data_IF_838591860037
#
_entry.id   IF_838591860037
#
_cell.length_a   1.000
_cell.length_b   1.000
_cell.length_c   1.000
_cell.angle_alpha   90.00
_cell.angle_beta   90.00
_cell.angle_gamma   90.00
#
_symmetry.space_group_name_H-M   'P 1'
#
loop_
_entity.id
_entity.type
_entity.pdbx_description
1 polymer ?
#
# COMPACT_ATOMS: atom_id res chain seq x y z
N UNK A 1 -21.68 -2.75 -14.55
CA UNK A 1 -21.63 -1.40 -14.41
C UNK A 1 -21.82 -0.74 -13.06
N UNK A 2 -23.51 -1.03 -12.45
CA UNK A 2 -23.53 -0.79 -10.63
C UNK A 2 -23.27 -1.53 -10.04
N UNK A 3 -22.56 -2.66 -10.38
CA UNK A 3 -21.47 -3.41 -9.27
C UNK A 3 -20.35 -2.93 -8.51
N UNK A 4 -19.48 -2.81 -10.25
CA UNK A 4 -18.19 -2.19 -9.52
C UNK A 4 -17.99 -0.79 -8.82
N UNK A 5 -18.94 0.02 -8.99
CA UNK A 5 -18.85 1.61 -8.41
C UNK A 5 -19.17 0.96 -6.86
N UNK A 6 -19.71 -0.07 -6.54
CA UNK A 6 -19.65 -0.17 -5.04
C UNK A 6 -17.80 -0.43 -4.27
N UNK A 7 -17.55 -1.48 -4.77
CA UNK A 7 -16.04 -1.61 -4.63
C UNK A 7 -15.23 -0.70 -4.18
N UNK A 8 -15.36 0.57 -4.85
CA UNK A 8 -14.69 1.65 -4.47
C UNK A 8 -15.14 2.67 -3.66
N UNK A 9 -16.66 2.67 -3.49
CA UNK A 9 -17.06 3.12 -1.98
C UNK A 9 -17.13 2.47 -1.18
N UNK A 10 -16.51 1.32 -0.98
CA UNK A 10 -16.19 0.25 0.47
C UNK A 10 -14.57 1.24 1.02
N UNK A 11 -14.14 1.13 0.02
CA UNK A 11 -12.24 1.53 -0.08
C UNK A 11 -12.33 3.35 0.78
N UNK A 12 -13.45 3.79 0.89
CA UNK A 12 -13.74 5.27 1.55
C UNK A 12 -14.29 5.45 1.90
N UNK A 13 -15.83 4.56 2.75
CA UNK A 13 -16.66 4.36 3.35
C UNK A 13 -16.57 4.40 4.97
N UNK A 14 -15.03 3.79 5.10
CA UNK A 14 -15.99 2.88 6.84
C UNK A 14 -15.13 4.30 8.05
N UNK A 15 -14.47 5.24 7.28
CA UNK A 15 -14.73 6.49 8.41
C UNK A 15 -15.34 7.66 9.00
N UNK A 16 -16.79 6.90 9.06
CA UNK A 16 -17.72 8.33 9.02
C UNK A 16 -18.51 7.69 10.74
N UNK A 17 -17.72 7.43 11.78
CA UNK A 17 -18.71 8.34 13.01
C UNK A 17 -19.80 7.81 14.25
N UNK A 18 -19.17 7.35 14.88
CA UNK A 18 -20.20 7.14 16.08
C UNK A 18 -19.45 8.20 16.87
N UNK A 19 -21.03 9.03 16.68
CA UNK A 19 -21.18 10.10 17.88
C UNK A 19 -22.86 9.85 18.36
N UNK A 20 -22.67 9.49 19.86
CA UNK A 20 -23.86 9.80 20.75
C UNK A 20 -25.50 9.27 20.53
N UNK A 21 -25.32 8.16 22.08
CA UNK A 21 -26.86 9.20 23.07
C UNK A 21 -26.33 8.67 24.23
N UNK A 22 -26.41 8.95 25.45
CA UNK A 22 -26.71 9.26 26.89
C UNK A 22 -28.04 8.67 26.96
N UNK A 23 -28.20 7.37 27.83
CA UNK A 23 -29.28 7.94 29.13
C UNK A 23 -28.71 6.97 30.57
N UNK A 24 -28.80 7.74 31.50
CA UNK A 24 -28.58 6.87 32.69
C UNK A 24 -29.86 6.15 33.55
N UNK A 25 -29.02 4.86 33.94
CA UNK A 25 -29.98 4.43 35.90
C UNK A 25 -29.66 3.67 35.93
N UNK A 26 -28.47 3.86 37.52
CA UNK A 26 -28.24 2.46 38.22
C UNK A 26 -29.49 2.13 39.20
N UNK A 27 -29.53 1.36 39.84
CA UNK A 27 -28.15 0.38 40.68
C UNK A 27 -28.32 -0.95 41.15
N UNK A 28 -27.39 -1.72 41.63
CA UNK A 28 -26.93 -2.98 42.68
C UNK A 28 -26.93 -4.37 41.51
N UNK A 29 -26.06 -5.36 42.20
CA UNK A 29 -25.17 -5.48 43.62
C UNK A 29 -24.46 -7.12 43.31
N UNK A 30 -23.28 -6.62 43.49
CA UNK A 30 -22.11 -7.50 43.93
C UNK A 30 -22.07 -9.08 43.65
N UNK A 31 -21.34 -9.23 42.87
CA UNK A 31 -20.19 -10.77 43.02
C UNK A 31 -18.93 -10.34 43.19
N UNK A 32 -18.23 -11.26 43.52
CA UNK A 32 -16.66 -11.02 43.76
C UNK A 32 -16.17 -12.34 42.71
N UNK A 33 -15.51 -12.42 41.75
CA UNK A 33 -14.61 -13.03 41.11
C UNK A 33 -13.51 -12.80 40.59
N UNK A 34 -12.06 -12.85 40.99
CA UNK A 34 -10.76 -12.69 40.42
C UNK A 34 -10.38 -12.43 39.45
N UNK A 35 -9.67 -11.26 38.63
CA UNK A 35 -9.90 -11.37 36.71
C UNK A 35 -8.24 -12.27 37.12
N UNK A 36 -7.94 -13.36 36.13
CA UNK A 36 -6.98 -14.12 35.57
C UNK A 36 -6.65 -13.08 34.98
N UNK A 37 -5.32 -12.54 35.11
CA UNK A 37 -4.04 -11.89 34.74
C UNK A 37 -4.25 -12.46 32.86
N UNK A 38 -4.74 -11.81 32.24
CA UNK A 38 -4.36 -11.59 30.82
C UNK A 38 -2.67 -11.27 30.50
N UNK A 39 -2.13 -11.86 30.06
CA UNK A 39 -0.34 -11.32 29.98
C UNK A 39 -0.89 -10.39 28.33
N UNK A 40 -0.80 -9.33 29.07
CA UNK A 40 -0.68 -8.32 27.52
C UNK A 40 0.48 -7.90 27.59
N UNK A 41 1.95 -8.59 27.32
CA UNK A 41 2.87 -7.85 26.43
C UNK A 41 3.31 -9.39 25.27
N UNK A 42 3.34 -9.18 24.65
CA UNK A 42 4.39 -9.66 23.36
C UNK A 42 5.20 -8.47 23.30
N UNK A 43 6.62 -8.98 23.45
CA UNK A 43 7.55 -7.86 23.61
C UNK A 43 7.76 -7.37 22.23
N UNK A 44 7.41 -8.11 21.08
CA UNK A 44 7.64 -8.70 19.49
C UNK A 44 6.81 -7.32 19.28
N UNK A 45 5.32 -7.34 19.63
CA UNK A 45 4.69 -6.19 18.89
C UNK A 45 4.40 -5.16 19.20
N UNK A 46 5.24 -4.53 20.66
CA UNK A 46 5.18 -3.38 21.23
C UNK A 46 6.65 -2.62 20.32
N UNK A 47 8.01 -3.41 20.37
CA UNK A 47 9.10 -2.99 19.40
C UNK A 47 9.06 -2.40 18.04
N UNK A 48 7.93 -3.10 17.20
CA UNK A 48 8.05 -2.78 16.06
C UNK A 48 7.26 -1.20 15.90
N UNK A 49 6.16 -1.08 16.65
CA UNK A 49 5.40 -0.18 16.79
C UNK A 49 6.14 1.45 17.01
N UNK A 50 6.78 1.02 18.37
CA UNK A 50 7.61 1.83 18.77
C UNK A 50 9.22 2.46 18.19
N UNK A 51 9.56 1.66 17.36
CA UNK A 51 10.70 2.28 16.45
C UNK A 51 10.45 2.60 14.71
N UNK A 52 9.34 2.37 14.64
CA UNK A 52 8.83 3.10 13.29
C UNK A 52 8.61 4.36 13.27
N UNK A 53 9.21 4.73 11.85
CA UNK A 53 8.82 6.19 11.86
C UNK A 53 8.34 6.67 10.64
N UNK A 54 7.58 7.54 10.16
CA UNK A 54 6.81 8.26 9.11
C UNK A 54 7.13 9.75 8.56
N UNK A 55 7.24 9.57 7.53
CA UNK A 55 7.21 10.83 6.65
C UNK A 55 6.03 10.73 5.49
N UNK A 56 5.94 11.94 5.19
CA UNK A 56 4.95 12.01 3.68
C UNK A 56 5.67 12.92 2.54
N UNK A 57 7.20 13.41 3.11
CA UNK A 57 8.27 13.67 2.55
C UNK A 57 8.23 15.15 1.80
N UNK A 58 7.26 15.66 3.07
CA UNK A 58 7.12 17.18 2.99
C UNK A 58 7.90 18.16 3.12
N UNK A 59 9.29 17.93 3.42
CA UNK A 59 10.13 18.48 3.28
C UNK A 59 11.43 18.14 2.82
N UNK A 60 12.68 18.81 2.27
CA UNK A 60 13.53 19.01 1.69
C UNK A 60 14.52 17.74 2.24
N UNK A 61 14.92 17.39 3.71
CA UNK A 61 15.19 16.65 3.98
C UNK A 61 14.67 15.21 3.96
N UNK A 62 13.32 15.19 4.05
CA UNK A 62 12.91 13.63 4.19
C UNK A 62 12.85 13.79 2.68
N UNK A 63 12.42 14.41 1.44
CA UNK A 63 12.73 14.21 0.82
C UNK A 63 13.63 13.51 -0.13
N UNK A 64 15.04 14.30 -0.11
CA UNK A 64 16.10 13.45 -0.56
C UNK A 64 16.59 13.02 0.41
N UNK A 65 15.99 12.35 1.24
CA UNK A 65 16.54 11.27 1.92
C UNK A 65 15.96 9.92 1.28
N UNK A 66 14.85 9.86 1.20
CA UNK A 66 14.21 8.81 0.28
C UNK A 66 14.50 8.78 -0.91
N UNK A 67 14.82 9.83 -1.75
CA UNK A 67 15.12 9.69 -3.13
C UNK A 67 16.46 9.23 -3.48
N UNK A 68 17.35 9.20 -2.17
CA UNK A 68 18.69 8.91 -2.06
C UNK A 68 18.98 7.13 -2.17
N UNK A 69 18.06 6.71 -0.96
CA UNK A 69 17.54 5.63 -0.81
C UNK A 69 17.33 4.68 -1.72
N UNK A 70 16.00 5.63 -2.17
CA UNK A 70 15.69 4.46 -3.83
C UNK A 70 16.68 4.49 -4.46
N UNK A 71 17.70 5.63 -5.17
CA UNK A 71 18.51 5.69 -6.06
C UNK A 71 19.44 4.76 -6.23
N UNK A 72 20.34 4.39 -4.81
CA UNK A 72 21.09 3.25 -4.31
C UNK A 72 20.47 1.79 -4.47
N UNK A 73 19.07 1.84 -4.15
CA UNK A 73 18.80 0.23 -4.81
C UNK A 73 18.31 -0.03 -5.93
N UNK A 74 17.50 1.07 -6.42
CA UNK A 74 17.07 0.57 -7.83
C UNK A 74 17.74 1.13 -8.68
N UNK A 75 18.64 2.26 -8.81
CA UNK A 75 19.16 3.04 -9.78
C UNK A 75 20.70 2.97 -10.09
N UNK A 76 21.14 3.05 -9.31
CA UNK A 76 23.03 2.40 -9.13
C UNK A 76 23.50 1.80 -10.52
N UNK A 77 23.09 1.42 -10.62
CA UNK A 77 23.58 0.57 -12.17
C UNK A 77 22.44 0.51 -13.27
N UNK A 78 21.14 1.49 -13.31
CA UNK A 78 19.80 1.37 -14.36
C UNK A 78 19.69 2.95 -14.70
N UNK A 79 19.90 3.73 -15.52
CA UNK A 79 19.47 5.19 -15.95
C UNK A 79 18.20 5.09 -16.16
N UNK A 80 17.32 4.21 -16.91
CA UNK A 80 15.90 3.94 -16.62
C UNK A 80 15.34 4.08 -15.20
N UNK A 81 15.94 2.82 -14.17
CA UNK A 81 15.56 3.24 -13.36
C UNK A 81 15.63 4.13 -12.65
N UNK A 82 16.59 5.18 -12.66
CA UNK A 82 17.48 5.90 -11.57
C UNK A 82 16.04 7.34 -12.50
N UNK A 83 15.67 7.48 -13.97
CA UNK A 83 14.66 8.49 -14.46
C UNK A 83 13.09 7.91 -13.90
N UNK A 84 13.08 6.78 -13.22
CA UNK A 84 11.85 6.32 -13.25
C UNK A 84 11.80 7.03 -11.62
N UNK A 85 12.79 6.91 -10.65
CA UNK A 85 13.30 7.51 -9.17
C UNK A 85 12.83 8.75 -9.45
N UNK A 86 13.40 9.89 -9.98
CA UNK A 86 13.72 11.33 -10.61
C UNK A 86 11.85 11.43 -10.92
N UNK A 87 11.32 10.92 -11.66
CA UNK A 87 9.80 11.05 -11.97
C UNK A 87 8.81 10.83 -10.50
N UNK A 88 8.94 9.58 -10.04
CA UNK A 88 8.18 9.54 -8.56
C UNK A 88 8.98 10.68 -7.73
N UNK A 89 9.96 11.36 -7.63
CA UNK A 89 10.10 12.22 -6.51
C UNK A 89 9.27 13.43 -6.68
N UNK A 90 9.61 13.59 -8.56
CA UNK A 90 8.94 14.62 -8.96
C UNK A 90 7.22 14.50 -8.73
N UNK A 91 6.51 13.50 -9.02
CA UNK A 91 4.88 13.23 -8.32
C UNK A 91 4.64 12.92 -6.86
N UNK A 92 5.57 12.88 -5.86
CA UNK A 92 5.53 13.33 -4.51
C UNK A 92 5.62 14.91 -4.10
N UNK A 93 6.21 15.57 -4.92
CA UNK A 93 6.77 17.20 -4.95
C UNK A 93 5.34 17.98 -5.02
N UNK A 94 5.01 17.25 -6.46
CA UNK A 94 3.42 17.95 -6.93
C UNK A 94 2.68 17.60 -6.22
N UNK A 95 2.26 16.51 -5.68
CA UNK A 95 1.26 16.21 -4.75
C UNK A 95 1.40 17.04 -3.45
N UNK A 96 2.45 16.74 -2.46
CA UNK A 96 2.53 17.63 -1.44
C UNK A 96 2.12 19.44 -1.33
N UNK A 97 3.08 19.96 -2.44
CA UNK A 97 2.71 21.27 -3.10
C UNK A 97 1.01 21.51 -2.92
N UNK A 98 0.43 20.65 -3.98
CA UNK A 98 -0.64 20.71 -4.11
C UNK A 98 -2.04 20.54 -2.95
N UNK A 99 -1.47 20.15 -2.63
CA UNK A 99 -2.98 19.53 -0.93
C UNK A 99 -2.38 20.35 0.05
N UNK A 100 -0.68 21.20 0.17
CA UNK A 100 -0.41 22.22 1.26
C UNK A 100 0.49 21.35 2.28
N UNK A 101 1.90 21.88 1.78
CA UNK A 101 2.32 20.97 2.99
C UNK A 101 2.34 20.91 4.54
N UNK A 102 1.86 21.80 5.10
CA UNK A 102 1.26 22.11 6.34
C UNK A 102 -0.09 20.66 7.13
N UNK A 103 -0.51 20.40 5.66
CA UNK A 103 -1.14 19.25 6.04
C UNK A 103 -0.92 17.57 6.38
N UNK A 104 0.57 17.55 5.72
CA UNK A 104 1.31 16.57 5.97
C UNK A 104 2.95 16.52 6.95
N UNK A 105 3.27 15.45 6.91
CA UNK A 105 4.16 15.33 7.94
C UNK A 105 5.52 15.35 7.23
N UNK A 106 6.25 16.57 7.25
CA UNK A 106 8.02 16.63 6.59
C UNK A 106 8.77 15.83 7.43
N UNK A 107 9.20 15.56 8.08
CA UNK A 107 10.76 14.66 9.17
C UNK A 107 9.67 13.43 9.87
N UNK A 108 10.60 12.52 9.27
CA UNK A 108 10.45 11.33 10.09
C UNK A 108 9.93 11.29 11.44
N UNK A 109 8.88 11.12 11.80
CA UNK A 109 8.07 11.09 13.41
C UNK A 109 8.21 9.54 13.59
N UNK A 110 8.11 9.01 15.12
CA UNK A 110 7.74 7.89 15.15
C UNK A 110 6.44 7.62 16.08
N UNK A 111 5.68 6.84 16.24
CA UNK A 111 4.82 6.23 16.58
C UNK A 111 3.31 6.93 16.54
N UNK A 112 3.63 7.05 15.10
CA UNK A 112 2.45 8.02 14.06
C UNK A 112 1.79 7.02 13.09
N UNK A 113 0.07 6.74 13.77
CA UNK A 113 -0.50 6.34 12.79
C UNK A 113 -1.55 7.20 12.18
N UNK A 114 -1.29 8.46 11.02
CA UNK A 114 -1.97 9.34 10.81
C UNK A 114 -3.04 9.09 10.04
N UNK A 115 -4.01 9.64 10.80
CA UNK A 115 -5.60 10.20 9.66
C UNK A 115 -5.22 11.22 8.92
N UNK A 116 -5.87 11.24 7.58
CA UNK A 116 -5.82 12.24 6.92
C UNK A 116 -7.55 12.91 6.41
N UNK A 117 -7.66 13.96 6.63
CA UNK A 117 -8.57 14.21 6.39
C UNK A 117 -8.96 14.55 4.39
N UNK A 118 -9.20 13.76 4.22
CA UNK A 118 -9.12 13.52 2.69
C UNK A 118 -9.99 14.00 2.30
N UNK A 119 -11.36 14.45 2.40
CA UNK A 119 -12.16 15.39 1.75
C UNK A 119 -11.18 16.53 1.65
N UNK A 120 -10.90 16.94 2.83
CA UNK A 120 -9.52 18.74 2.54
C UNK A 120 -8.80 18.43 1.76
N UNK A 121 -8.03 17.09 1.58
CA UNK A 121 -6.69 16.74 0.38
C UNK A 121 -7.46 16.94 -0.83
N UNK A 122 -8.74 16.28 -0.86
CA UNK A 122 -9.18 16.41 -2.52
C UNK A 122 -9.51 17.95 -2.44
N UNK A 123 -10.57 18.74 -1.91
CA UNK A 123 -10.60 20.03 -2.34
C UNK A 123 -9.78 20.48 -2.43
N UNK A 124 -8.74 20.76 -1.71
CA UNK A 124 -7.25 21.76 -1.74
C UNK A 124 -6.52 21.34 -3.00
N UNK A 125 -6.27 19.49 -3.56
CA UNK A 125 -5.45 19.20 -4.94
C UNK A 125 -6.43 19.39 -6.21
N UNK A 126 -8.22 19.69 -6.22
CA UNK A 126 -8.73 19.95 -6.94
C UNK A 126 -8.36 21.57 -7.52
N UNK A 127 -8.47 22.25 -6.42
CA UNK A 127 -8.27 24.07 -7.02
C UNK A 127 -6.79 24.20 -6.95
N UNK A 128 -5.71 23.66 -6.89
CA UNK A 128 -3.91 23.48 -7.05
C UNK A 128 -3.74 23.42 -8.07
N UNK A 129 -2.88 23.97 -9.28
CA UNK A 129 -2.52 23.89 -10.48
C UNK A 129 -1.47 22.48 -10.38
N UNK A 130 -1.86 21.26 -10.80
CA UNK A 130 -0.65 19.95 -10.79
C UNK A 130 -0.41 19.67 -12.36
N UNK A 131 1.05 19.10 -11.85
CA UNK A 131 1.43 18.78 -13.04
C UNK A 131 1.42 17.14 -13.81
N UNK A 132 0.96 16.02 -12.47
CA UNK A 132 0.57 14.81 -12.48
C UNK A 132 -0.78 14.75 -11.89
N UNK A 133 -1.38 13.57 -12.95
CA UNK A 133 -2.97 12.92 -12.23
C UNK A 133 -2.32 12.29 -11.00
N UNK A 134 -3.89 12.52 -10.20
CA UNK A 134 -3.16 11.26 -9.05
C UNK A 134 -3.89 9.92 -9.56
N UNK A 135 -2.64 9.15 -8.91
CA UNK A 135 -2.02 7.92 -8.33
C UNK A 135 -2.19 7.58 -7.73
N UNK A 136 -2.14 5.77 -7.61
CA UNK A 136 -2.37 5.21 -6.25
C UNK A 136 -1.03 3.87 -5.67
N UNK A 137 -1.13 2.90 -4.90
CA UNK A 137 -0.03 2.39 -5.00
C UNK A 137 0.49 1.46 -6.13
N UNK A 138 -0.38 0.85 -6.68
CA UNK A 138 0.05 0.29 -8.32
C UNK A 138 0.89 0.98 -8.74
N UNK A 139 0.28 2.71 -9.77
CA UNK A 139 0.89 3.09 -10.50
C UNK A 139 2.56 3.42 -9.57
N UNK A 140 2.77 3.27 -8.83
CA UNK A 140 3.86 4.18 -8.18
C UNK A 140 4.60 3.08 -8.03
N UNK A 141 4.43 2.07 -7.48
CA UNK A 141 5.43 0.54 -7.02
C UNK A 141 5.72 0.35 -7.91
N UNK A 142 5.10 0.50 -9.25
CA UNK A 142 5.22 -0.35 -10.58
C UNK A 142 6.55 0.46 -11.46
N UNK A 143 6.53 1.84 -11.23
CA UNK A 143 7.00 3.13 -11.57
C UNK A 143 8.35 2.59 -11.10
N UNK A 144 8.57 2.55 -10.17
CA UNK A 144 9.66 2.36 -9.33
C UNK A 144 10.27 1.41 -9.32
N UNK A 145 9.84 0.49 -9.92
CA UNK A 145 10.21 -1.27 -10.20
C UNK A 145 10.39 -1.40 -11.51
N UNK A 146 10.09 -1.20 -12.54
CA UNK A 146 9.76 -1.36 -13.72
C UNK A 146 10.58 -1.74 -14.15
N UNK A 147 11.88 -0.91 -14.07
CA UNK A 147 13.05 -0.98 -15.24
C UNK A 147 14.40 -2.07 -14.60
N UNK A 148 14.00 -2.69 -13.80
CA UNK A 148 14.61 -3.79 -12.73
C UNK A 148 13.80 -5.73 -12.76
N UNK A 149 12.20 -4.77 -13.35
CA UNK A 149 11.38 -5.91 -13.15
C UNK A 149 11.28 -6.81 -14.12
N UNK A 150 11.20 -8.26 -14.43
CA UNK A 150 11.45 -9.03 -15.86
C UNK A 150 10.08 -9.56 -15.97
N UNK A 151 9.35 -10.02 -16.76
CA UNK A 151 8.90 -11.17 -17.15
C UNK A 151 9.41 -11.63 -18.00
N UNK A 152 9.69 -13.69 -17.44
CA UNK A 152 9.60 -14.70 -18.72
C UNK A 152 8.75 -14.73 -18.63
N UNK A 153 7.40 -15.13 -18.11
CA UNK A 153 5.97 -15.66 -18.38
C UNK A 153 4.71 -15.48 -18.35
N UNK A 154 3.66 -14.90 -18.41
CA UNK A 154 2.97 -14.39 -18.46
C UNK A 154 1.80 -14.89 -18.68
N UNK A 155 0.57 -15.05 -18.64
CA UNK A 155 -0.62 -15.14 -19.55
C UNK A 155 -1.51 -13.84 -20.19
N UNK A 156 -2.45 -14.01 -20.94
CA UNK A 156 -3.33 -13.12 -20.96
C UNK A 156 -3.72 -12.03 -19.65
N UNK A 157 -3.68 -11.01 -19.34
CA UNK A 157 -3.69 -10.26 -18.41
C UNK A 157 -5.64 -10.35 -18.24
N UNK A 158 -6.02 -10.25 -16.84
CA UNK A 158 -7.34 -9.94 -16.79
C UNK A 158 -7.80 -8.74 -16.15
N UNK A 159 -7.01 -7.58 -16.60
CA UNK A 159 -6.99 -6.02 -16.19
C UNK A 159 -8.34 -5.72 -15.78
N UNK A 160 -9.75 -5.85 -15.46
CA UNK A 160 -11.19 -5.59 -15.21
C UNK A 160 -10.99 -4.43 -14.45
N UNK A 161 -10.15 -5.08 -13.09
CA UNK A 161 -9.92 -4.21 -12.00
C UNK A 161 -9.31 -2.91 -12.45
N UNK A 162 -8.62 -2.92 -13.52
CA UNK A 162 -7.18 -1.78 -13.44
C UNK A 162 -8.23 -0.37 -14.12
N UNK A 163 -8.86 -0.39 -14.87
CA UNK A 163 -9.94 0.74 -15.57
C UNK A 163 -9.19 1.86 -14.74
N UNK A 164 -9.49 2.28 -13.48
CA UNK A 164 -9.00 3.51 -13.35
C UNK A 164 -7.20 3.87 -13.07
N UNK A 165 -6.56 2.78 -12.91
CA UNK A 165 -5.52 2.80 -12.77
C UNK A 165 -4.74 2.79 -14.80
N UNK A 166 -5.53 3.00 -15.57
CA UNK A 166 -5.35 2.64 -16.83
C UNK A 166 -5.51 3.96 -17.32
N UNK A 167 -6.86 4.44 -16.67
CA UNK A 167 -7.28 5.90 -17.38
C UNK A 167 -6.30 6.79 -16.75
N UNK A 168 -5.80 6.96 -15.45
CA UNK A 168 -4.80 7.83 -14.82
C UNK A 168 -3.19 7.75 -15.81
N UNK A 169 -3.05 6.18 -15.85
CA UNK A 169 -1.41 6.22 -16.64
C UNK A 169 -1.59 6.84 -18.40
N UNK A 170 -3.07 6.68 -18.69
CA UNK A 170 -3.37 7.02 -19.99
C UNK A 170 -3.22 8.87 -20.09
N UNK A 171 -3.65 9.35 -18.60
CA UNK A 171 -3.92 10.68 -18.42
C UNK A 171 -2.40 11.94 -18.21
N UNK A 172 -1.86 11.18 -17.57
CA UNK A 172 -0.68 11.45 -17.45
C UNK A 172 0.94 10.83 -17.89
N UNK A 173 0.74 10.01 -19.12
CA UNK A 173 1.45 9.33 -19.83
C UNK A 173 2.60 8.77 -18.99
N UNK A 174 2.13 7.80 -18.04
CA UNK A 174 3.01 7.93 -16.99
C UNK A 174 4.10 6.76 -17.56
N UNK A 175 3.19 5.49 -18.61
CA UNK A 175 4.15 4.83 -19.18
C UNK A 175 3.70 4.71 -20.67
N UNK A 176 4.69 3.84 -21.22
CA UNK A 176 4.50 3.82 -22.67
C UNK A 176 3.67 2.25 -22.95
N UNK A 177 3.09 2.35 -24.41
CA UNK A 177 2.38 1.33 -24.73
C UNK A 177 2.63 -0.17 -23.75
N UNK A 178 4.12 -0.36 -24.04
CA UNK A 178 4.74 -1.66 -23.66
C UNK A 178 5.04 -2.04 -22.46
N UNK A 179 5.08 -0.86 -21.51
CA UNK A 179 5.48 -0.93 -20.32
C UNK A 179 3.72 -1.20 -19.84
N UNK A 180 2.80 -0.67 -20.00
CA UNK A 180 1.06 -0.97 -19.78
C UNK A 180 0.84 -1.96 -20.13
N UNK A 181 1.31 -2.58 -20.66
CA UNK A 181 0.92 -4.10 -20.87
C UNK A 181 1.72 -5.03 -20.09
N UNK A 182 2.62 -4.96 -19.69
CA UNK A 182 3.06 -5.32 -18.42
C UNK A 182 2.73 -5.22 -17.24
N UNK A 183 2.35 -3.97 -16.76
CA UNK A 183 1.50 -3.27 -15.91
C UNK A 183 0.18 -4.27 -15.86
N UNK A 184 -0.61 -4.07 -16.34
CA UNK A 184 -2.08 -5.49 -16.93
C UNK A 184 -1.60 -6.76 -16.04
N UNK A 185 -0.27 -7.01 -17.22
CA UNK A 185 -0.24 -8.69 -16.65
C UNK A 185 0.58 -8.67 -15.00
N UNK A 186 1.19 -7.88 -14.57
CA UNK A 186 1.72 -7.68 -13.02
C UNK A 186 0.79 -7.59 -12.37
N UNK A 187 -0.99 -6.62 -12.46
CA UNK A 187 -1.43 -6.71 -11.88
C UNK A 187 -3.21 -7.01 -11.96
N UNK A 188 -2.96 -8.46 -13.24
CA UNK A 188 -3.91 -9.05 -13.27
C UNK A 188 -4.52 -9.39 -12.15
N UNK A 189 -6.16 -9.97 -12.29
CA UNK A 189 -6.82 -10.60 -11.31
C UNK A 189 -6.38 -12.27 -11.46
N UNK A 190 -5.98 -12.95 -10.44
CA UNK A 190 -6.01 -14.35 -10.74
C UNK A 190 -7.02 -15.09 -9.70
N UNK A 191 -7.33 -16.51 -10.61
CA UNK A 191 -8.65 -17.24 -9.94
C UNK A 191 -8.15 -17.58 -8.83
N UNK A 192 -8.92 -17.66 -7.95
CA UNK A 192 -8.84 -18.41 -6.28
C UNK A 192 -9.04 -19.30 -6.66
N UNK A 193 -9.08 -20.39 -5.72
CA UNK A 193 -8.68 -21.41 -5.22
C UNK A 193 -10.21 -21.65 -4.05
N UNK A 194 -11.12 -22.90 -4.15
CA UNK A 194 -12.43 -22.30 -2.82
C UNK A 194 -11.68 -23.00 -1.78
N UNK A 195 -10.63 -21.89 -1.22
CA UNK A 195 -10.46 -22.11 0.15
C UNK A 195 -10.54 -20.56 1.10
N UNK A 196 -10.47 -20.63 2.32
CA UNK A 196 -10.45 -19.65 2.86
C UNK A 196 -9.24 -19.33 4.07
N UNK A 197 -8.00 -20.23 3.47
CA UNK A 197 -6.68 -20.45 4.11
C UNK A 197 -5.97 -19.29 3.00
N UNK A 198 -5.11 -18.37 3.68
CA UNK A 198 -4.28 -17.51 3.26
C UNK A 198 -3.03 -18.37 2.13
N UNK A 199 -2.63 -19.49 3.29
CA UNK A 199 -1.98 -20.12 2.63
C UNK A 199 -2.21 -21.01 1.39
N UNK A 200 -3.29 -21.50 1.22
CA UNK A 200 -3.90 -21.90 -0.43
C UNK A 200 -3.91 -21.25 -1.16
N UNK A 201 -4.70 -19.46 -0.83
CA UNK A 201 -4.45 -18.48 -1.87
C UNK A 201 -3.03 -18.06 -2.13
N UNK A 202 -1.80 -18.15 -1.02
CA UNK A 202 -0.72 -17.83 -1.63
C UNK A 202 0.08 -18.85 -2.27
N UNK A 203 -0.05 -19.89 -2.37
CA UNK A 203 0.49 -21.11 -3.30
C UNK A 203 -0.47 -20.63 -4.94
N UNK A 204 -1.38 -19.63 -4.80
CA UNK A 204 -2.21 -19.79 -6.35
C UNK A 204 -1.21 -18.48 -6.85
N UNK A 205 -0.60 -17.36 -6.09
CA UNK A 205 -0.27 -16.23 -6.62
C UNK A 205 1.54 -16.34 -6.44
N UNK A 206 2.04 -16.76 -5.35
CA UNK A 206 3.44 -17.43 -5.97
C UNK A 206 3.51 -18.35 -7.19
N UNK A 207 2.47 -19.71 -7.80
CA UNK A 207 2.55 -20.06 -8.67
C UNK A 207 2.18 -18.81 -10.19
N UNK A 208 1.54 -17.84 -9.68
CA UNK A 208 1.29 -16.58 -10.66
C UNK A 208 2.58 -15.73 -11.10
N UNK A 209 3.17 -15.64 -10.12
CA UNK A 209 4.55 -14.66 -9.60
C UNK A 209 6.00 -15.54 -10.36
N UNK A 210 6.08 -16.71 -10.14
CA UNK A 210 6.91 -17.23 -10.87
C UNK A 210 7.59 -17.35 -11.75
N UNK A 211 7.37 -16.87 -12.91
CA UNK A 211 7.40 -16.01 -14.22
C UNK A 211 7.69 -14.77 -14.20
N UNK A 212 8.37 -14.22 -12.82
CA UNK A 212 9.14 -12.87 -13.05
C UNK A 212 10.11 -12.82 -11.93
N UNK A 213 10.82 -11.82 -12.52
CA UNK A 213 12.07 -11.62 -11.81
C UNK A 213 11.91 -10.13 -11.54
N UNK A 214 11.85 -10.52 -9.91
CA UNK A 214 11.90 -9.09 -9.15
C UNK A 214 13.43 -8.08 -9.14
N UNK A 215 13.30 -7.07 -8.64
CA UNK A 215 14.76 -6.37 -8.39
C UNK A 215 15.43 -6.83 -7.36
N UNK A 216 16.67 -6.62 -7.58
CA UNK A 216 17.23 -7.18 -6.52
C UNK A 216 17.74 -6.94 -5.29
N UNK A 217 17.69 -5.71 -5.26
CA UNK A 217 18.04 -5.01 -4.22
C UNK A 217 16.48 -3.71 -3.65
N UNK A 218 15.92 -4.57 -3.71
CA UNK A 218 14.52 -3.59 -3.63
C UNK A 218 13.46 -4.98 -3.61
N UNK A 219 12.58 -4.91 -2.81
CA UNK A 219 11.59 -5.74 -2.17
C UNK A 219 10.10 -5.28 -3.04
N UNK A 220 8.80 -5.82 -3.50
CA UNK A 220 7.79 -5.27 -3.62
C UNK A 220 6.80 -5.95 -2.86
N UNK A 221 6.64 -5.53 -1.34
CA UNK A 221 5.86 -5.60 -0.69
C UNK A 221 4.48 -5.54 -0.81
N UNK A 222 3.35 -7.02 -0.87
CA UNK A 222 2.25 -6.48 -1.40
C UNK A 222 1.07 -7.13 -0.11
N UNK A 223 0.01 -6.43 -0.34
CA UNK A 223 -1.40 -7.30 0.01
C UNK A 223 -2.55 -7.86 -0.80
N UNK A 224 -2.61 -8.91 -0.74
CA UNK A 224 -3.39 -9.44 -1.96
C UNK A 224 -4.43 -9.86 -1.11
N UNK A 225 -5.51 -9.51 -2.09
CA UNK A 225 -7.27 -9.26 -1.18
C UNK A 225 -7.86 -10.76 -2.16
N UNK A 226 -8.54 -11.55 -1.55
CA UNK A 226 -9.63 -12.28 -1.91
C UNK A 226 -10.87 -11.36 -2.51
N UNK A 227 -11.63 -11.04 -3.29
CA UNK A 227 -12.86 -10.87 -3.86
C UNK A 227 -13.76 -11.94 -4.77
N UNK A 228 -14.99 -11.43 -4.25
CA UNK A 228 -16.09 -12.82 -4.97
C UNK A 228 -17.13 -11.98 -5.47
N UNK A 229 -17.00 -10.45 -5.72
CA UNK A 229 -18.06 -9.85 -6.15
C UNK A 229 -18.62 -10.23 -7.49
N UNK A 230 -17.28 -10.62 -8.47
CA UNK A 230 -18.19 -10.90 -9.93
C UNK A 230 -17.29 -12.03 -10.45
N UNK A 231 -17.07 -12.98 -9.50
CA UNK A 231 -16.58 -14.26 -9.24
C UNK A 231 -15.56 -14.26 -8.36
N UNK A 232 -14.60 -15.54 -8.14
CA UNK A 232 -13.57 -15.89 -6.72
C UNK A 232 -12.36 -15.80 -7.42
N UNK A 233 -11.74 -14.46 -7.05
CA UNK A 233 -10.25 -13.85 -7.58
C UNK A 233 -9.48 -13.05 -6.41
N UNK A 234 -8.20 -13.06 -6.73
CA UNK A 234 -6.98 -12.80 -5.91
C UNK A 234 -6.19 -11.66 -7.13
N UNK A 235 -5.74 -10.40 -5.94
CA UNK A 235 -5.38 -9.23 -7.12
C UNK A 235 -5.00 -8.64 -5.80
N UNK A 236 -3.67 -7.98 -6.11
CA UNK A 236 -2.70 -6.96 -5.36
C UNK A 236 -3.57 -5.45 -5.10
N UNK A 237 -4.19 -5.76 -3.98
CA UNK A 237 -5.05 -4.18 -3.10
C UNK A 237 -4.34 -3.04 -2.73
N UNK A 238 -3.16 -3.75 -2.22
CA UNK A 238 -1.64 -2.50 -1.96
C UNK A 238 -0.84 -3.04 -2.20
N UNK A 239 0.21 -2.43 -2.29
CA UNK A 239 1.71 -2.54 -2.52
C UNK A 239 2.50 -1.33 -2.62
N UNK A 240 3.58 -1.63 -1.94
CA UNK A 240 4.49 -0.54 -2.12
C UNK A 240 6.28 -1.08 -1.87
N UNK A 241 7.16 0.07 -2.48
CA UNK A 241 8.82 -0.62 -2.53
C UNK A 241 9.21 -1.01 -1.24
N UNK A 242 10.30 -1.48 -0.34
CA UNK A 242 10.70 -2.08 0.82
C UNK A 242 12.08 -2.00 -0.11
N UNK A 243 13.27 -1.15 0.70
CA UNK A 243 14.63 -0.84 0.36
C UNK A 243 15.59 -1.03 1.33
N UNK A 244 16.84 -1.35 1.49
CA UNK A 244 17.43 -1.51 2.55
C UNK A 244 18.08 -0.09 2.98
N UNK A 245 17.80 0.41 4.65
CA UNK A 245 18.82 1.58 4.48
C UNK A 245 19.68 1.14 5.40
N UNK A 246 20.59 2.29 6.19
CA UNK A 246 21.38 2.14 7.20
C UNK A 246 20.12 2.19 8.36
N UNK A 247 20.83 1.12 9.38
CA UNK A 247 19.79 1.08 10.37
C UNK A 247 18.13 0.17 10.29
N UNK A 248 18.46 -0.29 8.99
CA UNK A 248 17.08 -1.00 8.68
C UNK A 248 16.33 -1.14 7.26
N UNK A 249 15.35 -0.26 7.01
CA UNK A 249 14.29 -0.51 5.96
C UNK A 249 13.15 0.43 5.47
N UNK A 250 13.34 1.12 4.40
CA UNK A 250 12.65 2.08 3.95
C UNK A 250 11.59 1.47 3.25
N UNK A 251 10.20 1.25 3.81
CA UNK A 251 8.96 1.21 2.80
C UNK A 251 8.23 2.60 2.24
N UNK A 252 8.36 2.31 1.21
CA UNK A 252 7.42 3.43 0.38
C UNK A 252 6.03 3.23 -0.51
N UNK A 253 5.35 4.07 -0.29
CA UNK A 253 4.17 3.74 -0.77
C UNK A 253 3.47 4.88 -1.27
N UNK A 254 2.22 5.20 -2.15
CA UNK A 254 0.97 6.07 -1.87
C UNK A 254 -0.25 5.12 -1.65
N UNK A 255 -0.43 5.76 -0.84
CA UNK A 255 -1.99 5.16 -0.53
C UNK A 255 -3.05 4.79 -0.98
N UNK A 256 -3.63 5.86 -1.52
CA UNK A 256 -4.69 5.62 -2.40
C UNK A 256 -4.34 6.63 -3.12
N UNK A 257 -5.46 6.86 -4.22
CA UNK A 257 -5.27 7.83 -5.27
C UNK A 257 -5.78 9.34 -4.51
N UNK A 258 -6.09 9.06 -3.52
CA UNK A 258 -6.39 10.52 -2.71
C UNK A 258 -5.61 10.96 -1.81
N UNK A 259 -5.17 9.88 -1.11
CA UNK A 259 -4.45 9.84 0.18
C UNK A 259 -3.09 10.30 -0.22
N UNK A 260 -2.21 10.71 1.15
CA UNK A 260 -0.92 11.19 0.04
C UNK A 260 0.09 9.71 0.15
N UNK A 261 1.49 10.18 -0.58
CA UNK A 261 2.56 9.20 -0.27
C UNK A 261 3.26 8.89 0.96
N UNK A 262 3.53 8.15 1.71
CA UNK A 262 4.19 7.73 2.83
C UNK A 262 5.80 6.82 2.18
N UNK A 263 6.43 7.46 3.30
CA UNK A 263 7.85 6.84 3.66
C UNK A 263 8.51 6.13 4.85
N UNK A 264 8.12 5.13 4.85
CA UNK A 264 8.10 4.67 6.78
C UNK A 264 9.70 3.53 7.21
N UNK A 265 10.28 4.01 7.81
CA UNK A 265 11.45 3.64 8.23
C UNK A 265 11.08 2.43 9.12
N UNK A 266 11.10 1.05 9.20
CA UNK A 266 11.50 -0.54 9.75
C UNK A 266 12.61 -0.75 10.41
N UNK A 267 12.61 -0.99 11.78
CA UNK A 267 14.17 -1.86 12.03
C UNK A 267 14.46 -3.01 11.35
N UNK A 268 13.51 -3.76 10.70
CA UNK A 268 13.29 -5.22 9.96
C UNK A 268 12.39 -5.13 8.87
N UNK A 269 12.53 -6.62 8.41
CA UNK A 269 11.29 -7.19 6.98
C UNK A 269 9.82 -6.87 7.34
N UNK A 270 10.08 -8.05 9.02
CA UNK A 270 9.03 -8.67 9.55
C UNK A 270 7.96 -7.30 10.02
N UNK A 271 8.77 -6.35 10.54
CA UNK A 271 7.89 -5.03 10.93
C UNK A 271 7.37 -4.17 10.06
N UNK A 272 7.59 -4.34 8.82
CA UNK A 272 6.85 -3.86 7.55
C UNK A 272 5.67 -5.00 7.43
N UNK A 273 5.98 -6.16 7.38
CA UNK A 273 4.83 -6.88 7.38
C UNK A 273 3.65 -6.82 8.15
N UNK A 274 3.89 -6.98 8.99
CA UNK A 274 3.05 -6.89 10.33
C UNK A 274 2.03 -5.43 10.10
N UNK A 275 2.90 -4.20 9.86
CA UNK A 275 2.58 -3.18 9.80
C UNK A 275 1.16 -3.53 8.82
N UNK A 276 1.51 -3.80 7.44
CA UNK A 276 0.73 -4.02 6.49
C UNK A 276 -0.46 -5.31 6.93
N UNK A 277 0.00 -5.98 7.71
CA UNK A 277 -1.28 -7.14 8.05
C UNK A 277 -2.05 -6.35 8.78
N UNK A 278 -1.78 -5.51 9.98
CA UNK A 278 -2.94 -4.87 10.66
C UNK A 278 -3.37 -3.14 10.33
N UNK A 279 -2.72 -2.95 9.19
CA UNK A 279 -3.69 -1.94 8.09
C UNK A 279 -4.77 -2.61 7.30
N UNK A 280 -4.47 -3.60 6.80
CA UNK A 280 -5.26 -4.49 5.85
C UNK A 280 -6.55 -5.24 6.59
N UNK A 281 -6.17 -5.59 8.29
CA UNK A 281 -6.62 -6.77 8.32
C UNK A 281 -8.58 -6.66 8.63
N UNK A 282 -9.09 -6.02 8.32
CA UNK A 282 -10.35 -5.27 8.58
C UNK A 282 -11.01 -5.60 7.32
N UNK A 283 -9.69 -5.72 5.73
CA UNK A 283 -10.54 -5.96 4.56
C UNK A 283 -11.17 -7.43 4.08
N UNK A 284 -11.97 -7.98 4.57
CA UNK A 284 -12.17 -9.67 4.83
C UNK A 284 -13.73 -9.38 4.43
N UNK A 285 -13.97 -10.58 3.97
CA UNK A 285 -15.29 -10.72 4.04
C UNK A 285 -15.58 -12.32 4.69
N UNK A 286 -17.02 -12.84 5.04
CA UNK A 286 -17.28 -14.20 5.91
C UNK A 286 -17.01 -15.16 4.29
N UNK A 287 -17.27 -14.92 3.20
CA UNK A 287 -16.45 -15.60 2.76
C UNK A 287 -15.85 -16.10 1.73
N UNK A 288 -14.37 -14.98 1.99
CA UNK A 288 -13.31 -15.02 1.05
C UNK A 288 -12.01 -15.26 2.44
N UNK A 289 -10.86 -15.57 1.63
CA UNK A 289 -9.50 -15.53 2.62
C UNK A 289 -9.51 -14.27 3.12
N UNK A 290 -9.23 -14.13 3.95
CA UNK A 290 -8.31 -12.96 5.17
C UNK A 290 -7.53 -12.38 4.29
N UNK A 291 -7.18 -10.80 3.86
CA UNK A 291 -6.14 -10.70 3.19
C UNK A 291 -4.59 -10.98 3.60
N UNK A 292 -3.41 -11.22 3.18
CA UNK A 292 -1.98 -11.32 2.91
C UNK A 292 -1.21 -11.12 2.70
N UNK A 293 0.35 -10.94 3.30
CA UNK A 293 1.48 -10.04 2.51
C UNK A 293 2.22 -11.16 1.58
N UNK A 294 2.76 -10.65 0.85
CA UNK A 294 3.58 -11.07 0.15
C UNK A 294 4.92 -10.17 -0.69
N UNK A 295 5.87 -10.94 -0.27
CA UNK A 295 7.30 -10.01 -0.74
C UNK A 295 7.60 -10.57 -1.97
N UNK A 296 7.92 -9.68 -2.99
CA UNK A 296 8.68 -10.00 -4.68
C UNK A 296 7.69 -11.58 -4.77
N UNK A 297 6.59 -11.82 -4.70
CA UNK A 297 5.73 -13.09 -5.10
C UNK A 297 5.84 -14.46 -3.76
N UNK A 298 6.64 -13.87 -3.44
CA UNK A 298 6.54 -14.79 -1.72
C UNK A 298 5.99 -14.91 -0.98
N UNK A 299 5.10 -15.96 -0.20
CA UNK A 299 3.88 -15.79 0.98
C UNK A 299 5.17 -15.19 2.46
N UNK A 300 4.87 -14.09 2.91
CA UNK A 300 5.37 -14.13 4.46
C UNK A 300 4.37 -13.85 5.74
N UNK A 301 3.10 -14.20 5.12
CA UNK A 301 2.00 -14.75 6.28
C UNK A 301 0.79 -13.78 6.21
#
# INVERSE_FOLDING_TARGET
>A
MKKILLILLVITGIFAGCTQNKVANEPKEKNVNEPSEKNENDPSENIAKETASLSNMANESSLSFVAKALDNSLGADNDMAKANVDKFMAMVSDYNKSVGESNLIGDFKEGLKPTYDTGKLIDTRKKAKKNFPDTNCRINAYLLAVANLKVQRAGNPDDEMLFMDLEKIKEGKIFDGQVEETFKKFFSRVKAKNSKKPEDQAKVMEHYFSGWAFPKDADLVSVVINDNLDGNYLFIGHIGVLVKIEGGYLFVEKISFEEPYQAIKFPNRQACYDYLKDKFKDFTDPDTCPPFVMDNGEYVG
#
